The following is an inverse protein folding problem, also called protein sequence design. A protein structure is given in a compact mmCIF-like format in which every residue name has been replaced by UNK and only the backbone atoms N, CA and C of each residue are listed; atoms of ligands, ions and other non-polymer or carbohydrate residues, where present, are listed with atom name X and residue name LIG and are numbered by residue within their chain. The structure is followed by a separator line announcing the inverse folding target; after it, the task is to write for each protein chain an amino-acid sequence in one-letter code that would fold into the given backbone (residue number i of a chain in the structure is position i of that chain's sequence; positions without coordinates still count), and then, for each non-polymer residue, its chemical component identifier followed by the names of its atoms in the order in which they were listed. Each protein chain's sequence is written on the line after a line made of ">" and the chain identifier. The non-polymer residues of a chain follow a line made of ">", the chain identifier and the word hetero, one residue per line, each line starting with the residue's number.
data_IF_869830080385
#
_entry.id   IF_869830080385
#
_cell.length_a   1.000
_cell.length_b   1.000
_cell.length_c   1.000
_cell.angle_alpha   90.00
_cell.angle_beta   90.00
_cell.angle_gamma   90.00
#
_symmetry.space_group_name_H-M   'P 1'
#
loop_
_entity.id
_entity.type
_entity.pdbx_description
1 polymer ?
#
# COMPACT_ATOMS: atom_id res chain seq x y z
N UNK A 1 1.56 -1.98 -18.36
CA UNK A 1 2.31 -1.25 -18.37
C UNK A 1 2.01 -0.65 -17.00
N UNK A 2 3.47 -0.85 -16.00
CA UNK A 2 3.05 -0.38 -14.44
C UNK A 2 3.20 0.69 -14.51
N UNK A 3 3.34 1.26 -15.58
CA UNK A 3 3.29 3.32 -15.47
C UNK A 3 1.38 3.52 -15.89
N UNK A 4 0.84 3.41 -14.63
CA UNK A 4 -0.54 4.13 -14.69
C UNK A 4 -1.12 3.75 -15.76
N UNK A 5 -2.36 3.48 -16.45
CA UNK A 5 -3.15 3.89 -17.80
C UNK A 5 -3.49 5.16 -18.01
N UNK A 6 -2.60 6.38 -18.04
CA UNK A 6 -2.72 7.29 -18.48
C UNK A 6 -4.32 7.79 -19.69
N UNK A 7 -5.72 8.34 -19.63
CA UNK A 7 -5.94 8.75 -20.31
C UNK A 7 -7.21 7.14 -20.26
N UNK A 8 -7.26 6.30 -19.68
CA UNK A 8 -7.87 5.31 -19.50
C UNK A 8 -9.39 5.60 -19.46
N UNK A 9 -9.63 6.14 -17.47
CA UNK A 9 -10.50 6.63 -17.29
C UNK A 9 -11.44 7.47 -18.53
N UNK A 10 -10.73 8.09 -18.73
CA UNK A 10 -11.52 9.42 -19.50
C UNK A 10 -12.14 8.63 -20.98
N UNK A 11 -11.21 7.83 -21.61
CA UNK A 11 -11.40 6.95 -22.86
C UNK A 11 -12.44 5.92 -22.00
N UNK A 12 -13.00 5.35 -21.31
CA UNK A 12 -13.90 4.39 -20.51
C UNK A 12 -15.34 5.18 -19.99
N UNK A 13 -15.07 6.37 -20.24
CA UNK A 13 -16.29 7.06 -19.95
C UNK A 13 -16.88 7.94 -21.44
N UNK A 14 -15.88 8.13 -21.90
CA UNK A 14 -16.37 8.63 -23.49
C UNK A 14 -16.75 7.64 -24.54
N UNK A 15 -16.58 6.14 -24.29
CA UNK A 15 -16.96 5.36 -24.68
C UNK A 15 -17.59 4.14 -24.38
N UNK A 16 -18.72 4.47 -23.26
CA UNK A 16 -19.70 3.34 -22.02
C UNK A 16 -20.20 2.92 -23.16
N UNK A 17 -21.11 3.59 -23.82
CA UNK A 17 -22.11 2.40 -25.27
C UNK A 17 -21.20 1.33 -25.67
N UNK A 18 -20.32 1.90 -26.25
CA UNK A 18 -19.42 1.09 -27.56
C UNK A 18 -18.98 -0.25 -25.95
N UNK A 19 -18.21 0.35 -24.78
CA UNK A 19 -17.95 -0.77 -24.09
C UNK A 19 -18.85 -1.68 -23.48
N UNK A 20 -20.50 -1.48 -23.49
CA UNK A 20 -21.28 -1.76 -22.75
C UNK A 20 -21.31 -3.61 -23.03
N UNK A 21 -21.28 -4.29 -21.85
CA UNK A 21 -20.80 -5.52 -21.90
C UNK A 21 -21.45 -6.51 -20.61
N UNK A 22 -22.05 -7.53 -20.72
CA UNK A 22 -22.31 -8.75 -19.27
C UNK A 22 -21.07 -8.94 -18.59
N UNK A 23 -20.20 -8.59 -19.51
CA UNK A 23 -19.20 -9.31 -18.55
C UNK A 23 -17.90 -8.84 -19.24
N UNK A 24 -16.78 -8.81 -18.10
CA UNK A 24 -15.70 -8.58 -18.49
C UNK A 24 -14.56 -10.13 -18.33
N UNK A 25 -13.89 -10.20 -19.29
CA UNK A 25 -12.94 -11.63 -19.56
C UNK A 25 -11.71 -11.09 -19.73
N UNK A 26 -10.47 -10.89 -18.07
CA UNK A 26 -9.30 -10.55 -18.18
C UNK A 26 -8.39 -11.33 -18.43
N UNK A 27 -7.90 -11.98 -19.19
CA UNK A 27 -6.75 -13.08 -19.50
C UNK A 27 -5.08 -12.70 -19.17
N UNK A 28 -5.22 -11.90 -18.36
CA UNK A 28 -4.01 -10.87 -17.84
C UNK A 28 -3.88 -12.02 -16.72
N UNK A 29 -3.81 -13.19 -16.53
CA UNK A 29 -3.39 -13.89 -15.24
C UNK A 29 -1.73 -14.49 -15.15
N UNK A 30 -1.69 -14.61 -14.24
CA UNK A 30 -0.28 -14.91 -13.24
C UNK A 30 -0.91 -16.60 -13.04
N UNK A 31 0.43 -17.22 -13.39
CA UNK A 31 0.27 -18.93 -12.30
C UNK A 31 0.52 -18.65 -10.76
N UNK A 32 0.00 -19.50 -9.76
CA UNK A 32 0.96 -19.13 -8.51
C UNK A 32 2.28 -19.50 -8.57
N UNK A 33 2.93 -19.37 -6.99
CA UNK A 33 4.01 -19.69 -6.65
C UNK A 33 4.72 -21.28 -6.79
N UNK A 34 3.36 -21.74 -7.00
CA UNK A 34 3.76 -23.29 -7.28
C UNK A 34 4.14 -23.51 -8.44
N UNK A 35 3.67 -23.19 -9.78
CA UNK A 35 3.41 -23.12 -11.01
C UNK A 35 1.61 -23.04 -11.63
N UNK A 36 0.58 -23.21 -10.76
CA UNK A 36 -0.36 -23.76 -11.05
C UNK A 36 -1.51 -22.48 -11.44
N UNK A 37 -2.48 -22.53 -12.51
CA UNK A 37 -2.82 -21.50 -13.40
C UNK A 37 -3.87 -20.98 -11.79
N UNK A 38 -4.63 -19.88 -11.85
CA UNK A 38 -5.41 -18.97 -10.86
C UNK A 38 -6.69 -18.53 -11.92
N UNK A 39 -7.35 -18.38 -10.83
CA UNK A 39 -8.81 -17.85 -11.21
C UNK A 39 -8.81 -16.81 -10.45
N UNK A 40 -8.72 -15.75 -10.55
CA UNK A 40 -9.10 -14.21 -9.97
C UNK A 40 -10.78 -14.33 -9.75
N UNK A 41 -11.28 -14.14 -8.72
CA UNK A 41 -12.56 -13.57 -8.81
C UNK A 41 -12.74 -12.58 -8.13
N UNK A 42 -11.77 -11.30 -8.23
CA UNK A 42 -12.13 -10.04 -7.88
C UNK A 42 -10.38 -9.85 -7.52
N UNK A 43 -10.69 -8.37 -7.63
CA UNK A 43 -9.00 -7.55 -7.03
C UNK A 43 -9.71 -6.57 -5.93
N UNK A 44 -8.31 -6.27 -5.01
CA UNK A 44 -8.23 -5.40 -4.39
C UNK A 44 -8.55 -3.56 -5.00
N UNK A 45 -8.95 -3.16 -4.04
CA UNK A 45 -9.41 -1.87 -3.89
C UNK A 45 -7.89 -1.18 -4.14
N UNK A 46 -7.33 0.32 -4.59
CA UNK A 46 -6.18 0.93 -4.11
C UNK A 46 -6.50 2.43 -4.12
N UNK A 47 -6.20 2.88 -3.06
CA UNK A 47 -5.64 4.06 -2.57
C UNK A 47 -4.40 4.51 -2.36
N UNK A 48 -3.98 5.63 -3.24
CA UNK A 48 -2.57 6.00 -3.33
C UNK A 48 -2.45 7.40 -2.71
N UNK A 49 -1.70 7.49 -2.14
CA UNK A 49 -1.33 9.04 -1.24
C UNK A 49 -0.13 9.54 -1.85
N UNK A 50 0.20 10.71 -2.05
CA UNK A 50 1.77 11.37 -1.15
C UNK A 50 1.43 12.18 -0.32
N UNK A 51 2.39 12.22 0.68
CA UNK A 51 2.55 13.05 1.97
C UNK A 51 3.56 13.88 1.40
N UNK A 52 3.11 15.32 1.46
CA UNK A 52 4.55 16.14 1.34
C UNK A 52 4.78 17.05 2.87
N UNK A 53 5.58 16.83 3.36
CA UNK A 53 6.17 16.93 4.69
C UNK A 53 7.06 18.73 4.70
N UNK A 54 7.12 19.89 4.43
CA UNK A 54 7.50 20.97 4.72
C UNK A 54 8.22 21.85 6.45
N UNK A 55 8.90 22.22 6.42
CA UNK A 55 9.42 22.25 7.88
C UNK A 55 10.41 24.12 7.36
N UNK A 56 10.92 24.07 6.21
CA UNK A 56 11.78 25.40 6.15
C UNK A 56 11.40 25.49 5.24
N UNK A 57 11.92 27.05 4.47
CA UNK A 57 11.72 27.44 3.15
C UNK A 57 13.02 26.25 2.26
N UNK A 58 14.11 26.60 3.15
CA UNK A 58 14.98 25.87 1.96
C UNK A 58 16.23 24.85 3.27
N UNK A 59 16.54 24.16 2.20
CA UNK A 59 17.98 23.33 3.44
C UNK A 59 18.82 24.06 4.12
N UNK A 60 19.21 23.74 5.03
CA UNK A 60 20.20 24.54 5.97
C UNK A 60 21.37 23.37 6.31
N UNK A 61 22.04 24.00 7.08
CA UNK A 61 23.63 23.41 7.64
C UNK A 61 22.79 22.34 9.02
N UNK A 62 23.88 21.26 8.99
CA UNK A 62 23.54 20.08 9.80
C UNK A 62 23.46 20.54 10.84
N UNK A 63 24.19 21.25 11.45
CA UNK A 63 24.50 21.96 12.79
C UNK A 63 23.31 22.98 13.34
N UNK A 64 22.75 23.35 12.66
CA UNK A 64 21.35 23.56 13.04
C UNK A 64 19.99 23.10 13.66
N UNK A 65 20.63 21.36 13.26
CA UNK A 65 19.87 20.23 14.51
C UNK A 65 19.27 20.58 15.84
N UNK A 66 19.93 21.26 16.28
CA UNK A 66 19.59 21.18 17.65
C UNK A 66 18.28 22.07 18.07
N UNK A 67 17.93 23.36 16.65
CA UNK A 67 17.08 24.41 17.17
C UNK A 67 16.57 24.82 16.01
N UNK A 68 16.51 23.87 14.83
CA UNK A 68 15.42 24.07 13.80
C UNK A 68 14.89 22.18 13.42
N UNK A 69 13.69 22.58 12.93
CA UNK A 69 12.98 20.95 12.57
C UNK A 69 13.40 20.68 11.01
N UNK A 70 13.43 18.91 11.61
CA UNK A 70 14.13 18.11 10.11
C UNK A 70 12.52 17.58 9.73
N UNK A 71 12.56 17.88 8.35
CA UNK A 71 11.36 17.50 7.55
C UNK A 71 11.93 15.94 7.42
N UNK A 72 13.12 15.32 7.64
CA UNK A 72 13.48 13.89 7.55
C UNK A 72 12.71 13.01 8.78
N UNK A 73 12.56 13.79 9.39
CA UNK A 73 12.62 13.33 11.10
C UNK A 73 11.19 13.29 11.27
N UNK A 74 10.50 14.26 11.08
CA UNK A 74 9.16 14.71 11.31
C UNK A 74 8.39 13.57 10.14
N UNK A 75 8.76 13.25 9.06
CA UNK A 75 8.33 12.44 8.56
C UNK A 75 8.46 11.13 8.79
N UNK A 76 9.45 10.34 9.49
CA UNK A 76 9.87 9.65 10.14
C UNK A 76 8.69 8.92 10.86
N UNK A 77 8.98 10.04 11.86
CA UNK A 77 7.92 10.39 13.04
C UNK A 77 6.20 10.09 12.48
N UNK A 78 5.68 10.94 11.51
CA UNK A 78 4.59 10.55 10.98
C UNK A 78 4.17 9.20 10.64
N UNK A 79 4.94 8.63 9.46
CA UNK A 79 5.02 7.15 9.15
C UNK A 79 4.91 6.29 10.10
N UNK A 80 6.07 6.22 11.39
CA UNK A 80 5.80 5.31 12.55
C UNK A 80 4.42 5.70 13.34
N UNK A 81 3.56 6.72 13.64
CA UNK A 81 2.22 7.22 13.92
C UNK A 81 0.98 6.70 13.13
N UNK A 82 1.29 6.61 11.63
CA UNK A 82 0.44 6.03 10.95
C UNK A 82 0.51 4.20 10.61
N UNK A 83 1.53 3.65 10.94
CA UNK A 83 2.20 2.91 11.20
C UNK A 83 2.78 1.75 12.11
N UNK A 84 2.33 0.92 12.97
CA UNK A 84 3.56 0.64 14.08
C UNK A 84 4.16 -0.26 13.55
N UNK A 85 5.42 -1.45 13.84
CA UNK A 85 6.08 -2.00 14.23
C UNK A 85 5.57 -3.70 13.66
N UNK A 86 4.24 -3.81 14.64
CA UNK A 86 4.07 -5.27 14.52
C UNK A 86 3.14 -4.75 13.08
N UNK A 87 3.03 -3.86 12.74
CA UNK A 87 2.08 -3.78 11.01
C UNK A 87 0.46 -3.23 11.49
N UNK A 88 0.14 -3.03 12.44
CA UNK A 88 -1.06 -2.09 12.77
C UNK A 88 -0.91 -0.50 11.87
N UNK A 89 -2.20 -0.35 11.42
CA UNK A 89 -2.43 1.16 10.76
C UNK A 89 -3.23 1.34 11.43
N UNK A 90 -3.03 2.68 12.19
CA UNK A 90 -3.60 3.57 13.35
C UNK A 90 -4.56 4.95 12.64
N UNK A 91 -4.92 4.79 11.07
CA UNK A 91 -5.63 5.61 10.46
C UNK A 91 -7.00 5.28 10.97
N UNK A 92 -7.91 6.16 12.18
CA UNK A 92 -9.34 6.04 12.71
C UNK A 92 -10.11 5.46 11.57
N UNK A 93 -10.85 4.60 12.22
CA UNK A 93 -11.44 3.51 11.28
C UNK A 93 -11.35 2.67 10.34
N UNK A 94 -9.80 2.72 10.17
CA UNK A 94 -9.68 1.98 9.07
C UNK A 94 -9.67 0.75 8.94
N UNK A 95 -9.82 -0.19 9.71
CA UNK A 95 -10.54 -1.62 9.98
C UNK A 95 -12.10 -1.74 10.08
N UNK A 96 -12.66 -0.78 10.05
CA UNK A 96 -14.05 -0.49 10.72
C UNK A 96 -15.19 -1.47 9.89
N UNK A 97 -14.84 -1.28 8.44
CA UNK A 97 -15.89 -2.27 7.42
C UNK A 97 -14.61 -3.12 6.59
N UNK A 98 -13.92 -3.44 7.41
CA UNK A 98 -13.16 -5.12 7.17
C UNK A 98 -14.08 -5.94 7.35
N UNK A 99 -14.88 -6.81 6.39
CA UNK A 99 -15.58 -8.40 6.67
C UNK A 99 -14.80 -8.90 6.73
N UNK A 100 -14.79 -9.93 7.53
CA UNK A 100 -14.04 -11.59 7.92
C UNK A 100 -14.77 -12.34 7.18
N UNK A 101 -13.97 -13.16 6.84
CA UNK A 101 -14.49 -14.00 5.72
C UNK A 101 -15.16 -14.84 6.14
N UNK A 102 -16.29 -15.25 5.22
CA UNK A 102 -17.32 -16.20 5.56
C UNK A 102 -17.34 -18.23 5.87
N UNK A 103 -17.73 -18.78 6.60
CA UNK A 103 -17.26 -20.02 6.64
C UNK A 103 -17.09 -20.70 5.53
N UNK A 104 -17.95 -20.43 4.36
CA UNK A 104 -17.59 -21.26 3.29
C UNK A 104 -16.16 -20.51 2.31
N UNK A 105 -15.94 -19.51 2.73
CA UNK A 105 -14.51 -18.99 2.16
C UNK A 105 -13.48 -19.27 2.45
N UNK A 106 -13.71 -19.65 4.07
CA UNK A 106 -12.41 -20.06 4.82
C UNK A 106 -12.43 -21.52 4.57
N UNK A 107 -13.35 -22.31 4.25
CA UNK A 107 -13.19 -24.08 3.84
C UNK A 107 -12.61 -23.97 2.39
N UNK A 108 -13.25 -22.94 1.63
CA UNK A 108 -12.21 -22.85 0.04
C UNK A 108 -10.91 -22.41 0.47
N UNK A 109 -10.40 -21.42 1.10
CA UNK A 109 -8.77 -21.29 1.40
C UNK A 109 -8.41 -22.71 1.61
N UNK A 110 -8.68 -23.67 2.65
CA UNK A 110 -8.28 -24.10 3.48
C UNK A 110 -8.03 -25.43 2.15
N UNK A 111 -8.76 -25.50 1.33
CA UNK A 111 -7.68 -26.44 -0.06
C UNK A 111 -7.01 -26.01 -0.66
N UNK A 112 -6.97 -24.85 -0.39
CA UNK A 112 -6.10 -23.75 -1.90
C UNK A 112 -4.52 -24.32 -1.20
N UNK A 113 -3.49 -24.37 -2.32
CA UNK A 113 -2.13 -25.20 -1.82
C UNK A 113 -1.65 -24.24 -1.54
N UNK A 114 -1.04 -24.34 0.10
CA UNK A 114 0.13 -23.15 0.73
C UNK A 114 1.01 -23.13 -0.05
N UNK A 115 1.33 -21.85 -0.54
CA UNK A 115 2.06 -20.74 -1.26
C UNK A 115 3.16 -20.52 -0.81
N UNK A 116 3.50 -20.39 0.15
CA UNK A 116 4.30 -19.49 1.11
C UNK A 116 5.58 -19.65 1.26
N UNK A 117 6.22 -20.73 1.01
CA UNK A 117 7.56 -21.17 1.39
C UNK A 117 7.81 -21.14 -0.11
N UNK A 118 7.38 -21.59 -0.94
CA UNK A 118 7.56 -21.03 -2.70
C UNK A 118 8.04 -19.39 -3.06
N UNK A 119 6.60 -18.69 -2.34
CA UNK A 119 7.13 -17.29 -2.42
C UNK A 119 7.87 -16.96 -2.02
N UNK A 120 8.40 -16.81 0.18
CA UNK A 120 9.49 -16.36 0.31
C UNK A 120 10.75 -16.90 -0.75
N UNK A 121 11.08 -18.29 -1.10
CA UNK A 121 12.10 -18.65 -1.98
C UNK A 121 12.33 -17.59 -3.26
N UNK A 122 11.20 -17.31 -3.71
CA UNK A 122 11.14 -16.99 -4.89
C UNK A 122 11.57 -15.44 -4.66
N UNK A 123 11.24 -14.78 -3.70
CA UNK A 123 11.53 -12.89 -3.24
C UNK A 123 13.01 -13.02 -2.63
N UNK A 124 13.64 -14.18 -1.86
CA UNK A 124 14.48 -14.48 -0.92
C UNK A 124 14.62 -13.82 0.50
N UNK A 125 12.85 -13.60 0.99
CA UNK A 125 12.36 -12.65 2.11
C UNK A 125 11.58 -13.59 3.17
N UNK A 126 12.25 -13.23 4.16
CA UNK A 126 11.83 -14.24 5.67
C UNK A 126 10.48 -13.27 6.38
N UNK A 127 9.76 -14.58 6.64
CA UNK A 127 8.54 -14.06 7.34
C UNK A 127 8.38 -13.24 8.38
N UNK A 128 8.23 -11.89 8.34
CA UNK A 128 8.19 -10.98 9.52
C UNK A 128 6.81 -10.90 9.92
N UNK A 129 5.39 -11.61 9.67
CA UNK A 129 4.46 -11.74 10.30
C UNK A 129 4.36 -12.75 10.78
N UNK A 130 3.01 -13.25 11.97
CA UNK A 130 2.68 -14.51 12.46
C UNK A 130 1.88 -15.11 11.45
N UNK A 131 2.46 -16.46 11.58
CA UNK A 131 1.49 -17.44 9.84
C UNK A 131 0.16 -17.92 10.70
N UNK A 132 -0.02 -17.43 12.11
CA UNK A 132 -1.20 -17.92 12.18
C UNK A 132 -2.28 -18.04 11.74
N UNK A 133 -2.63 -16.71 10.84
CA UNK A 133 -3.56 -16.71 10.30
C UNK A 133 -3.39 -17.22 8.71
N UNK A 134 -4.34 -18.10 8.11
CA UNK A 134 -4.43 -18.39 6.89
C UNK A 134 -3.47 -17.77 5.76
N UNK A 135 -2.81 -18.05 4.99
CA UNK A 135 -2.16 -17.26 3.73
C UNK A 135 -3.25 -16.32 2.88
N UNK A 136 -3.95 -17.16 2.38
CA UNK A 136 -4.93 -16.51 1.45
C UNK A 136 -6.28 -15.63 2.57
N UNK A 137 -6.19 -15.71 3.38
CA UNK A 137 -6.88 -15.05 4.45
C UNK A 137 -6.16 -13.57 4.37
N UNK A 138 -5.29 -13.75 5.10
CA UNK A 138 -3.89 -12.22 5.28
C UNK A 138 -3.97 -11.75 3.81
N UNK A 139 -3.62 -12.65 2.45
CA UNK A 139 -4.06 -11.74 1.41
C UNK A 139 -4.99 -11.90 0.47
N UNK A 140 -6.06 -11.79 0.97
CA UNK A 140 -7.52 -11.60 0.18
C UNK A 140 -7.61 -10.76 1.28
N UNK A 141 -7.78 -10.97 2.74
CA UNK A 141 -9.03 -10.15 3.57
C UNK A 141 -8.39 -9.44 4.26
N UNK A 142 -7.16 -8.95 4.33
CA UNK A 142 -6.16 -8.21 4.97
C UNK A 142 -5.78 -6.87 4.33
N UNK A 143 -6.49 -5.55 4.17
CA UNK A 143 -5.79 -4.46 3.84
C UNK A 143 -4.50 -4.27 4.14
N UNK A 144 -3.58 -3.51 3.14
CA UNK A 144 -2.38 -3.62 3.11
C UNK A 144 -1.95 -1.54 3.42
N UNK A 145 -1.11 -1.18 3.91
CA UNK A 145 -0.39 0.19 4.03
C UNK A 145 1.11 0.02 3.68
N UNK A 146 1.77 0.14 2.50
CA UNK A 146 2.73 0.39 2.16
C UNK A 146 3.36 1.39 1.92
N UNK A 147 4.66 2.08 1.97
CA UNK A 147 5.86 2.77 1.60
C UNK A 147 6.55 2.56 0.03
N UNK A 148 5.65 3.20 -1.08
CA UNK A 148 6.11 2.64 -2.33
C UNK A 148 7.67 3.56 -2.38
N UNK A 149 7.69 4.76 -1.45
CA UNK A 149 8.83 5.54 -1.85
C UNK A 149 9.19 6.78 -0.79
N UNK A 150 10.17 6.95 -0.65
CA UNK A 150 10.24 8.05 0.42
C UNK A 150 11.74 8.71 -0.13
N UNK A 151 11.43 10.01 0.16
CA UNK A 151 12.73 10.72 -0.32
C UNK A 151 12.56 12.12 0.75
N UNK A 152 13.95 12.56 1.31
CA UNK A 152 14.42 13.58 1.54
C UNK A 152 15.90 13.78 1.97
N UNK A 153 16.60 14.82 1.73
CA UNK A 153 18.00 15.03 1.92
C UNK A 153 18.80 14.66 0.57
N UNK A 154 19.61 14.43 1.12
CA UNK A 154 20.84 14.20 0.14
C UNK A 154 21.11 12.74 -0.22
N UNK A 155 20.91 12.49 -1.30
CA UNK A 155 20.92 11.02 -2.22
C UNK A 155 21.83 10.63 -3.47
N UNK A 156 22.61 12.11 -3.04
CA UNK A 156 24.15 11.71 -4.26
C UNK A 156 25.54 10.66 -3.44
N UNK A 157 26.11 11.02 -4.43
CA UNK A 157 27.50 10.08 -3.76
C UNK A 157 28.43 11.29 -3.19
N UNK A 158 28.85 10.48 -2.01
CA UNK A 158 29.42 11.17 -0.97
C UNK A 158 28.84 11.25 0.37
N UNK A 159 29.07 12.27 1.02
CA UNK A 159 28.69 12.74 2.37
C UNK A 159 27.88 14.18 1.98
N UNK A 160 26.88 14.87 2.67
CA UNK A 160 26.11 16.29 2.73
C UNK A 160 25.97 16.57 4.56
N UNK A 161 26.33 17.38 5.04
CA UNK A 161 25.79 18.04 5.93
C UNK A 161 24.99 19.02 6.13
N UNK A 162 23.69 17.81 5.80
CA UNK A 162 21.96 18.87 5.03
C UNK A 162 21.74 18.54 6.37
N UNK A 163 20.78 19.71 6.59
CA UNK A 163 19.01 19.94 7.55
C UNK A 163 18.09 20.09 6.43
N UNK A 164 17.32 18.89 6.17
CA UNK A 164 16.21 18.81 4.97
C UNK A 164 15.20 19.98 5.49
N UNK A 165 14.70 20.87 4.54
CA UNK A 165 13.42 21.53 4.74
C UNK A 165 11.83 20.47 4.15
N UNK A 166 12.44 19.95 3.23
CA UNK A 166 11.63 18.58 2.75
C UNK A 166 11.05 17.34 2.83
N UNK A 167 10.14 16.54 2.93
CA UNK A 167 10.09 15.45 2.91
C UNK A 167 8.75 14.84 2.04
N UNK A 168 9.26 13.58 1.39
CA UNK A 168 7.67 13.45 0.59
C UNK A 168 7.99 11.37 0.90
N UNK A 169 6.80 11.21 0.96
CA UNK A 169 6.01 9.53 1.54
C UNK A 169 5.04 9.50 0.28
N UNK A 170 5.09 8.37 -0.55
CA UNK A 170 4.21 7.57 -1.16
C UNK A 170 3.86 6.86 -0.56
N UNK A 171 2.54 6.64 -0.31
CA UNK A 171 1.95 5.21 0.14
C UNK A 171 0.68 4.94 -0.54
N UNK A 172 0.61 3.16 -0.90
CA UNK A 172 -0.26 2.67 -1.64
C UNK A 172 -0.83 1.82 -0.59
N UNK A 173 -2.45 1.94 -0.85
CA UNK A 173 -3.29 1.02 0.75
C UNK A 173 -4.00 0.15 -0.45
N UNK A 174 -3.55 -1.13 -0.18
CA UNK A 174 -4.47 -2.02 -0.72
C UNK A 174 -5.60 -2.31 0.31
N UNK A 175 -7.04 -1.64 -0.48
CA UNK A 175 -8.46 -2.32 -0.12
C UNK A 175 -9.21 -3.61 0.07
N UNK A 176 -9.57 -3.94 0.72
CA UNK A 176 -10.68 -4.75 0.91
C UNK A 176 -12.17 -4.77 0.64
N UNK A 177 -12.73 -5.69 0.14
CA UNK A 177 -14.23 -5.22 0.30
C UNK A 177 -15.31 -4.84 1.25
N UNK A 178 -16.03 -3.86 0.71
CA UNK A 178 -16.41 -2.71 1.60
C UNK A 178 -15.84 -1.44 2.24
N UNK A 179 -14.54 -1.63 2.24
CA UNK A 179 -13.56 -0.26 2.65
C UNK A 179 -14.31 0.82 1.35
N UNK A 180 -13.89 2.02 2.10
CA UNK A 180 -14.65 3.38 1.26
C UNK A 180 -13.14 3.76 1.02
N UNK A 181 -12.03 4.06 0.18
CA UNK A 181 -11.25 4.51 0.13
C UNK A 181 -11.69 5.94 0.40
N UNK A 182 -12.34 7.08 0.12
CA UNK A 182 -12.60 8.54 0.13
C UNK A 182 -12.76 9.04 1.54
N UNK A 183 -13.39 7.55 2.38
CA UNK A 183 -13.57 7.75 3.74
C UNK A 183 -12.18 7.74 4.43
N UNK A 184 -11.28 6.82 4.03
CA UNK A 184 -10.36 6.16 4.48
C UNK A 184 -9.22 7.77 4.57
N UNK A 185 -9.42 8.13 3.03
CA UNK A 185 -8.36 9.57 2.79
C UNK A 185 -9.04 10.34 3.61
N UNK A 186 -9.96 10.75 4.17
CA UNK A 186 -10.36 12.00 5.11
C UNK A 186 -10.38 11.64 6.16
N UNK A 187 -10.39 10.40 6.81
CA UNK A 187 -10.01 10.26 7.95
C UNK A 187 -8.40 10.28 8.22
N UNK A 188 -7.33 9.75 7.22
CA UNK A 188 -6.36 10.20 7.41
C UNK A 188 -5.80 11.72 6.99
N UNK A 189 -6.70 12.76 6.47
CA UNK A 189 -6.37 13.87 6.13
C UNK A 189 -6.71 14.74 7.92
N UNK A 190 -7.60 13.97 8.34
CA UNK A 190 -7.87 14.29 9.89
C UNK A 190 -7.16 13.96 11.04
N UNK A 191 -6.16 12.68 10.64
CA UNK A 191 -5.22 12.77 11.44
C UNK A 191 -3.86 13.21 11.48
N UNK A 192 -3.78 13.80 10.59
CA UNK A 192 -2.29 14.30 10.50
C UNK A 192 -2.16 15.73 10.62
#
# INVERSE_FOLDING_TARGET
>A
SDLNSEGLPEFLCSHKELLKADMVYFSDGSKNHNDQPIIALGVKGMLYVELVLTTMTRNVHSQYAPVLPSAAWQMVQLLNKLKTEDGTVHIPGFYDDVVQPTEIEKAIYDKLPDVRENLFRSYGAYPIYPADKGYYIQLNGTPSFNISGISSGYTGNGTATVLTSKAIAKIDMRLVAAQDGNKILDNLKQYI
#
